data_IF_164208169831
#
_entry.id   IF_164208169831
#
_cell.length_a   1.000
_cell.length_b   1.000
_cell.length_c   1.000
_cell.angle_alpha   90.00
_cell.angle_beta   90.00
_cell.angle_gamma   90.00
#
_symmetry.space_group_name_H-M   'P 1'
#
loop_
_entity.id
_entity.type
_entity.pdbx_description
1 polymer ?
#
# COMPACT_ATOMS: atom_id res chain seq x y z
N UNK A 1 9.24 16.57 -20.24
CA UNK A 1 8.34 15.95 -20.87
C UNK A 1 8.29 15.40 -19.56
N UNK A 2 7.85 15.18 -18.33
CA UNK A 2 8.21 14.14 -17.85
C UNK A 2 6.81 12.83 -18.25
N UNK A 3 7.40 11.70 -19.25
CA UNK A 3 6.56 10.83 -18.74
C UNK A 3 6.29 10.13 -17.61
N UNK A 4 5.48 10.54 -17.73
CA UNK A 4 4.19 10.26 -16.07
C UNK A 4 4.09 8.46 -15.79
N UNK A 5 5.12 8.42 -15.02
CA UNK A 5 5.77 6.96 -14.28
C UNK A 5 4.04 6.48 -13.90
N UNK A 6 4.01 5.69 -14.58
CA UNK A 6 2.63 4.71 -13.95
C UNK A 6 2.94 3.38 -13.28
N UNK A 7 3.83 3.46 -13.10
CA UNK A 7 4.62 2.28 -12.40
C UNK A 7 5.00 2.84 -11.40
N UNK A 8 4.33 2.04 -9.60
CA UNK A 8 5.08 2.48 -8.66
C UNK A 8 4.97 1.07 -7.83
N UNK A 9 6.89 0.82 -7.21
CA UNK A 9 7.66 0.13 -6.31
C UNK A 9 7.53 0.27 -4.87
N UNK A 10 7.17 -0.81 -4.11
CA UNK A 10 7.04 -0.22 -2.51
C UNK A 10 7.96 -1.37 -1.63
N UNK A 11 9.31 -0.53 -1.20
CA UNK A 11 9.92 -1.38 -0.86
C UNK A 11 9.75 -1.61 0.62
N UNK A 12 8.65 -1.34 1.26
CA UNK A 12 8.36 -1.01 2.25
C UNK A 12 7.29 -0.94 2.38
N UNK A 13 6.00 -1.09 3.32
CA UNK A 13 4.73 -0.93 3.17
C UNK A 13 4.34 0.54 4.54
N UNK A 14 3.72 1.48 4.37
CA UNK A 14 3.04 2.15 5.07
C UNK A 14 2.26 1.72 6.08
N UNK A 15 2.65 2.12 7.19
CA UNK A 15 1.26 1.96 8.40
C UNK A 15 0.47 2.75 8.17
N UNK A 16 -0.20 3.79 6.97
CA UNK A 16 -1.32 3.98 6.88
C UNK A 16 -2.17 4.18 5.66
N UNK A 17 -3.08 3.42 5.81
CA UNK A 17 -3.90 3.43 4.20
C UNK A 17 -4.37 4.71 3.95
N UNK A 18 -4.39 5.62 4.69
CA UNK A 18 -5.02 6.84 3.53
C UNK A 18 -3.94 7.17 3.09
N UNK A 19 -2.34 7.30 3.52
CA UNK A 19 -0.69 7.91 3.13
C UNK A 19 -0.69 6.96 1.73
N UNK A 20 -1.26 5.61 1.68
CA UNK A 20 -0.83 4.75 0.87
C UNK A 20 -1.89 4.66 -0.72
N UNK A 21 -3.03 5.05 -0.14
CA UNK A 21 -4.47 5.45 -0.75
C UNK A 21 -4.28 6.97 -1.37
N UNK A 22 -3.73 8.02 -0.60
CA UNK A 22 -3.39 9.51 -1.41
C UNK A 22 -2.31 9.30 -2.42
N UNK A 23 -0.89 8.06 -2.00
CA UNK A 23 0.16 8.39 -3.10
C UNK A 23 0.00 7.26 -4.41
N UNK A 24 -1.05 6.19 -4.26
CA UNK A 24 -1.69 5.97 -5.33
C UNK A 24 -2.53 6.85 -6.45
N UNK A 25 -3.35 7.32 -6.01
CA UNK A 25 -4.27 8.86 -6.09
C UNK A 25 -3.17 9.29 -6.91
N UNK A 26 -2.20 9.53 -6.98
CA UNK A 26 -1.26 10.81 -7.24
C UNK A 26 -0.65 9.78 -8.90
N UNK A 27 -0.26 8.81 -8.80
CA UNK A 27 -0.37 7.89 -10.00
C UNK A 27 -1.38 8.04 -10.90
N UNK A 28 -2.57 7.96 -10.58
CA UNK A 28 -3.93 7.63 -10.89
C UNK A 28 -4.68 9.20 -11.37
N UNK A 29 -4.02 9.77 -12.38
CA UNK A 29 -4.57 11.28 -12.27
C UNK A 29 -4.84 11.73 -13.88
N UNK A 30 -6.09 12.71 -13.89
CA UNK A 30 -6.42 13.25 -14.86
C UNK A 30 -5.33 14.04 -16.00
N UNK A 31 -4.81 13.57 -17.20
CA UNK A 31 -3.65 13.84 -17.84
C UNK A 31 -2.61 12.92 -17.63
N UNK A 32 -2.88 11.21 -16.97
CA UNK A 32 -2.27 10.23 -17.00
C UNK A 32 -2.30 9.68 -18.69
N UNK A 33 -1.24 9.58 -19.43
CA UNK A 33 -0.52 9.18 -20.74
C UNK A 33 -1.08 7.71 -20.84
N UNK A 34 -0.83 6.86 -19.67
CA UNK A 34 -0.95 5.37 -19.52
C UNK A 34 -1.84 4.71 -19.02
N UNK A 35 -2.45 3.46 -19.61
CA UNK A 35 -4.04 3.25 -20.18
C UNK A 35 -4.19 2.32 -18.27
N UNK A 36 -3.06 1.90 -17.69
CA UNK A 36 -2.87 1.21 -16.53
C UNK A 36 -1.66 1.63 -15.49
N UNK A 37 -2.28 1.63 -14.24
CA UNK A 37 -1.04 2.19 -13.25
C UNK A 37 -0.43 0.57 -12.74
N UNK A 38 0.30 0.46 -12.58
CA UNK A 38 1.20 -0.83 -12.03
C UNK A 38 1.64 -0.23 -10.38
N UNK A 39 0.95 -1.05 -9.74
CA UNK A 39 1.52 -1.42 -7.94
C UNK A 39 1.56 -2.36 -8.09
N UNK A 40 3.63 -2.50 -8.02
CA UNK A 40 4.41 -3.82 -6.92
C UNK A 40 4.59 -3.52 -5.67
N UNK A 41 4.86 -4.63 -4.86
CA UNK A 41 4.78 -4.54 -3.75
C UNK A 41 6.29 -5.67 -3.32
N UNK A 42 7.50 -5.15 -2.69
CA UNK A 42 8.39 -6.04 -2.73
C UNK A 42 8.68 -6.40 -0.72
N UNK A 43 8.07 -7.54 -0.74
CA UNK A 43 7.60 -8.04 0.48
C UNK A 43 9.01 -9.41 0.90
N UNK A 44 9.43 -9.31 2.30
CA UNK A 44 9.89 -10.42 2.64
C UNK A 44 8.61 -11.53 3.22
N UNK A 45 9.05 -12.65 2.54
CA UNK A 45 8.28 -14.35 3.10
C UNK A 45 8.95 -14.43 4.75
N UNK A 46 7.39 -14.59 5.66
CA UNK A 46 7.41 -14.78 6.49
C UNK A 46 7.53 -13.97 7.43
N UNK A 47 7.46 -12.71 6.99
CA UNK A 47 7.63 -11.64 8.01
C UNK A 47 5.92 -10.70 7.62
N UNK A 48 6.10 -9.84 9.16
CA UNK A 48 5.11 -8.93 9.19
C UNK A 48 4.48 -7.86 7.51
N UNK A 49 5.51 -7.74 6.67
CA UNK A 49 5.14 -6.92 5.37
C UNK A 49 3.75 -8.38 4.96
N UNK A 50 4.03 -9.67 4.92
CA UNK A 50 2.87 -9.63 4.61
C UNK A 50 1.37 -9.76 4.84
N UNK A 51 1.10 -9.71 6.26
CA UNK A 51 0.47 -9.12 7.24
C UNK A 51 -0.11 -7.98 6.52
N UNK A 52 0.38 -6.65 6.64
CA UNK A 52 0.10 -5.62 6.52
C UNK A 52 0.13 -5.38 4.98
N UNK A 53 -0.24 -6.60 3.79
CA UNK A 53 -0.21 -6.29 2.46
C UNK A 53 -1.56 -6.89 2.44
N UNK A 54 -1.80 -8.01 3.44
CA UNK A 54 -3.11 -8.76 3.26
C UNK A 54 -3.74 -7.50 3.71
N UNK A 55 -3.93 -6.90 4.99
CA UNK A 55 -4.40 -5.56 5.13
C UNK A 55 -4.76 -4.10 4.40
N UNK A 56 -3.83 -4.26 3.39
CA UNK A 56 -3.85 -3.37 2.61
C UNK A 56 -4.46 -3.46 1.11
N UNK A 57 -4.28 -4.80 1.07
CA UNK A 57 -5.01 -5.45 -0.47
C UNK A 57 -6.64 -5.78 0.28
N UNK A 58 -6.73 -6.50 1.17
CA UNK A 58 -8.19 -6.86 1.83
C UNK A 58 -9.03 -6.15 1.40
N UNK A 59 -10.50 -6.14 0.97
CA UNK A 59 -11.30 -4.52 0.19
C UNK A 59 -12.28 -4.41 2.07
N UNK A 60 -11.39 -4.68 2.66
CA UNK A 60 -11.75 -3.83 4.50
C UNK A 60 -11.72 -2.35 4.02
N UNK A 61 -12.54 -1.36 4.03
CA UNK A 61 -11.96 -0.02 4.02
C UNK A 61 -12.25 0.30 5.54
N UNK A 62 -11.56 -0.18 6.20
CA UNK A 62 -11.80 -0.18 7.34
C UNK A 62 -10.54 0.64 8.53
N UNK A 63 -10.05 1.70 8.76
CA UNK A 63 -9.00 2.08 9.71
C UNK A 63 -8.51 0.79 10.76
N UNK A 64 -9.52 0.25 10.83
CA UNK A 64 -9.82 -1.26 11.76
C UNK A 64 -8.57 -2.08 11.42
N UNK A 65 -8.78 -2.82 10.51
CA UNK A 65 -7.62 -3.56 10.00
C UNK A 65 -6.01 -3.55 9.97
N UNK A 66 -6.13 -2.39 9.85
CA UNK A 66 -4.81 -2.29 9.76
C UNK A 66 -4.64 -1.34 11.51
N UNK A 67 -5.29 -0.96 12.23
CA UNK A 67 -5.01 -0.53 13.64
C UNK A 67 -4.59 -2.40 14.48
N UNK A 68 -5.04 -3.24 14.02
CA UNK A 68 -5.39 -4.84 14.76
C UNK A 68 -4.26 -5.25 14.19
N UNK A 69 -3.76 -5.23 13.38
CA UNK A 69 -1.90 -5.62 12.47
C UNK A 69 -1.08 -5.40 13.60
N UNK A 70 -1.24 -3.78 13.71
CA UNK A 70 -0.63 -2.95 14.76
C UNK A 70 -0.43 -3.32 16.15
N UNK A 71 -1.67 -3.35 16.75
CA UNK A 71 -1.95 -3.96 17.65
C UNK A 71 -1.64 -5.15 18.44
N UNK A 72 -1.96 -6.44 17.17
CA UNK A 72 -1.10 -7.41 17.33
C UNK A 72 0.06 -7.68 17.52
N UNK A 73 1.25 -6.75 17.14
CA UNK A 73 2.68 -6.74 17.75
C UNK A 73 2.70 -5.58 19.13
N UNK A 74 2.26 -4.61 19.17
CA UNK A 74 2.33 -4.07 20.98
C UNK A 74 2.02 -5.44 21.84
N UNK A 75 0.91 -5.81 21.71
CA UNK A 75 0.37 -7.11 22.43
C UNK A 75 1.26 -8.18 22.47
N UNK A 76 2.23 -8.57 21.94
CA UNK A 76 3.08 -9.68 21.86
C UNK A 76 4.08 -9.27 22.58
N UNK A 77 4.32 -9.32 23.90
CA UNK A 77 5.10 -8.48 25.68
C UNK A 77 4.70 -10.05 26.11
#
# INVERSE_FOLDING_TARGET
MQQGGNIIVWFGLTWSLELYQQTNARLWRQGQENKTVVVEHIITAGTIGEDILDALTGKDKSQNALINAVKAQVGRK
#
